data_IF_282884487537
#
_entry.id   IF_282884487537
#
_cell.length_a   1.000
_cell.length_b   1.000
_cell.length_c   1.000
_cell.angle_alpha   90.00
_cell.angle_beta   90.00
_cell.angle_gamma   90.00
#
_symmetry.space_group_name_H-M   'P 1'
#
loop_
_entity.id
_entity.type
_entity.pdbx_description
1 polymer ?
#
# COMPACT_ATOMS: atom_id res chain seq x y z
N UNK A 1 23.50 15.23 29.21
CA UNK A 1 22.89 16.33 29.33
C UNK A 1 22.22 15.84 27.33
N UNK A 2 20.91 15.31 27.88
CA UNK A 2 20.22 15.27 26.57
C UNK A 2 19.69 16.13 25.92
N UNK A 3 19.33 16.79 24.75
CA UNK A 3 19.05 17.49 23.97
C UNK A 3 18.33 17.08 22.87
N UNK A 4 16.48 17.34 23.29
CA UNK A 4 15.60 17.19 22.67
C UNK A 4 15.59 17.78 21.65
N UNK A 5 15.61 17.29 20.16
CA UNK A 5 15.25 18.00 18.80
C UNK A 5 13.49 17.91 18.57
N UNK A 6 13.10 19.44 19.07
CA UNK A 6 11.69 19.31 18.05
C UNK A 6 11.76 19.65 16.86
N UNK A 7 10.97 18.37 16.00
CA UNK A 7 10.31 19.08 15.28
C UNK A 7 9.17 19.22 14.70
N UNK A 8 8.94 20.39 14.88
CA UNK A 8 7.66 21.46 14.89
C UNK A 8 7.83 22.07 13.09
N UNK A 9 6.45 22.19 12.28
CA UNK A 9 6.72 22.83 11.15
C UNK A 9 6.58 22.04 10.07
N UNK A 10 5.80 20.78 9.68
CA UNK A 10 5.08 21.04 8.43
C UNK A 10 4.34 21.83 7.45
N UNK A 11 4.58 22.82 6.82
CA UNK A 11 3.64 23.15 6.09
C UNK A 11 2.73 22.90 5.23
N UNK A 12 1.58 23.02 5.24
CA UNK A 12 0.62 22.42 3.75
C UNK A 12 0.36 23.78 3.03
N UNK A 13 0.90 23.49 1.56
CA UNK A 13 0.24 24.93 0.93
C UNK A 13 -1.32 24.56 0.72
N UNK A 14 -2.24 25.70 1.33
CA UNK A 14 -3.32 25.83 1.16
C UNK A 14 -3.78 26.28 0.01
N UNK A 15 -4.45 26.28 -1.27
CA UNK A 15 -5.03 27.20 -2.38
C UNK A 15 -6.12 27.28 -2.19
N UNK A 16 -6.69 28.22 -2.76
CA UNK A 16 -7.61 29.41 -2.12
C UNK A 16 -9.12 29.06 -2.96
N UNK A 17 -10.40 28.25 -2.41
CA UNK A 17 -11.32 28.60 -2.93
C UNK A 17 -11.96 29.10 -1.07
N UNK A 18 -12.25 30.46 -1.68
CA UNK A 18 -12.91 31.95 -0.88
C UNK A 18 -14.69 31.19 -0.28
N UNK A 19 -14.25 31.03 1.12
CA UNK A 19 -15.88 30.77 1.80
C UNK A 19 -15.94 32.06 3.04
N UNK A 20 -16.79 33.25 3.15
CA UNK A 20 -16.54 34.25 4.29
C UNK A 20 -17.37 33.71 5.32
N UNK A 21 -16.79 34.27 6.31
CA UNK A 21 -17.69 33.25 7.49
C UNK A 21 -18.73 34.26 8.57
N UNK A 22 -20.06 34.22 8.90
CA UNK A 22 -20.44 34.36 9.22
C UNK A 22 -21.55 33.54 10.51
N UNK A 23 -21.30 32.74 11.50
CA UNK A 23 -22.42 32.90 12.83
C UNK A 23 -22.04 31.68 14.02
N UNK A 24 -21.70 32.06 14.99
CA UNK A 24 -22.27 31.34 16.34
C UNK A 24 -21.18 30.61 16.83
N UNK A 25 -20.34 31.03 17.80
CA UNK A 25 -19.60 30.60 19.14
C UNK A 25 -20.74 30.09 19.74
N UNK A 26 -20.48 28.93 20.20
CA UNK A 26 -21.19 28.25 21.12
C UNK A 26 -20.02 27.48 22.23
N UNK A 27 -19.30 28.47 22.98
CA UNK A 27 -18.34 27.99 24.04
C UNK A 27 -19.24 26.71 25.05
N UNK A 28 -18.41 25.48 25.32
CA UNK A 28 -18.58 24.50 25.94
C UNK A 28 -17.34 23.78 26.74
N UNK A 29 -17.19 24.52 27.27
CA UNK A 29 -16.09 23.67 28.44
C UNK A 29 -16.66 22.26 28.96
N UNK A 30 -16.15 21.24 28.54
CA UNK A 30 -16.17 20.06 29.11
C UNK A 30 -15.34 19.43 30.18
N UNK A 31 -14.73 19.44 31.35
CA UNK A 31 -14.05 19.15 32.58
C UNK A 31 -13.78 17.85 32.29
N UNK A 32 -12.34 17.58 32.36
CA UNK A 32 -12.00 16.52 32.87
C UNK A 32 -12.08 15.79 34.41
N UNK A 33 -13.26 14.61 34.77
CA UNK A 33 -13.26 13.87 35.63
C UNK A 33 -13.39 12.97 35.79
N UNK A 34 -12.39 12.23 37.00
CA UNK A 34 -11.79 11.25 37.09
C UNK A 34 -12.97 10.53 38.02
N UNK A 35 -12.83 9.34 38.13
CA UNK A 35 -14.39 8.37 38.84
C UNK A 35 -13.53 6.82 38.71
N UNK A 36 -12.81 6.90 39.97
CA UNK A 36 -12.70 5.71 40.60
C UNK A 36 -14.34 4.93 40.95
N UNK A 37 -13.69 3.44 40.50
CA UNK A 37 -14.48 2.81 41.77
C UNK A 37 -15.79 1.70 41.10
N UNK A 38 -15.33 0.27 40.36
CA UNK A 38 -16.51 -0.87 40.86
C UNK A 38 -15.47 -2.18 41.01
N UNK A 39 -16.56 -2.53 41.53
CA UNK A 39 -16.07 -3.57 42.36
C UNK A 39 -15.50 -5.10 41.49
N UNK A 40 -14.55 -5.50 41.89
CA UNK A 40 -13.98 -6.92 41.74
C UNK A 40 -14.99 -7.79 41.91
N UNK A 41 -15.29 -8.55 40.77
CA UNK A 41 -16.02 -10.21 40.67
C UNK A 41 -15.12 -11.31 41.35
N UNK A 42 -14.95 -11.85 42.15
CA UNK A 42 -14.04 -13.06 42.47
C UNK A 42 -13.28 -14.21 41.39
N UNK A 43 -12.15 -14.59 41.50
CA UNK A 43 -11.74 -15.74 40.80
C UNK A 43 -12.43 -16.59 39.90
N UNK A 44 -12.78 -16.90 38.71
CA UNK A 44 -12.85 -17.94 38.53
C UNK A 44 -11.66 -18.84 37.73
N UNK A 45 -11.18 -19.64 37.81
CA UNK A 45 -10.29 -20.46 37.14
C UNK A 45 -10.63 -20.88 35.49
N UNK A 46 -10.33 -19.95 34.94
CA UNK A 46 -9.87 -20.51 33.55
C UNK A 46 -8.95 -19.94 32.68
N UNK A 47 -7.69 -19.87 33.30
CA UNK A 47 -6.51 -19.57 32.62
C UNK A 47 -5.85 -20.48 31.17
N UNK A 48 -6.30 -20.94 30.87
CA UNK A 48 -5.75 -22.06 30.12
C UNK A 48 -6.59 -21.77 28.75
N UNK A 49 -7.30 -21.03 28.44
CA UNK A 49 -8.34 -21.00 26.80
C UNK A 49 -8.13 -19.75 26.71
N UNK A 50 -7.68 -18.82 27.16
CA UNK A 50 -7.36 -16.86 26.98
C UNK A 50 -5.74 -17.30 26.61
N UNK A 51 -4.99 -18.27 26.52
CA UNK A 51 -3.77 -17.93 25.63
C UNK A 51 -3.45 -18.65 24.56
N UNK A 52 -4.67 -19.02 23.95
CA UNK A 52 -4.79 -19.34 22.20
C UNK A 52 -5.87 -18.75 21.27
N UNK A 53 -6.98 -18.51 22.25
CA UNK A 53 -8.02 -17.47 21.46
C UNK A 53 -7.58 -16.21 20.62
N UNK A 54 -7.13 -16.42 19.16
CA UNK A 54 -6.63 -15.63 18.85
C UNK A 54 -7.48 -14.89 17.70
N UNK A 55 -9.18 -15.67 17.62
CA UNK A 55 -10.55 -15.36 17.29
C UNK A 55 -11.10 -13.99 17.99
N UNK A 56 -11.26 -14.05 19.43
CA UNK A 56 -11.19 -12.77 20.57
C UNK A 56 -10.32 -11.90 20.21
N UNK A 57 -9.30 -12.17 20.45
CA UNK A 57 -8.24 -11.50 20.80
C UNK A 57 -6.75 -11.61 19.73
N UNK A 58 -7.09 -10.59 18.58
CA UNK A 58 -6.12 -11.22 17.55
C UNK A 58 -4.70 -10.37 17.69
N UNK A 59 -4.66 -9.22 18.41
CA UNK A 59 -3.42 -8.40 18.60
C UNK A 59 -2.22 -8.95 19.75
N UNK A 60 -1.24 -8.28 19.55
CA UNK A 60 -0.25 -8.42 20.73
C UNK A 60 0.37 -7.03 20.82
N UNK A 61 0.84 -6.93 21.70
CA UNK A 61 2.18 -5.86 21.72
C UNK A 61 3.73 -6.85 22.03
N UNK A 62 4.69 -6.18 21.06
CA UNK A 62 5.90 -6.94 20.56
C UNK A 62 6.34 -5.51 20.32
N UNK A 63 7.30 -4.86 21.42
CA UNK A 63 8.95 -4.38 21.46
C UNK A 63 8.27 -2.71 20.90
N UNK A 64 6.90 -2.48 21.78
CA UNK A 64 5.72 -1.19 21.48
C UNK A 64 4.72 -1.07 20.58
N UNK A 65 5.32 -1.68 19.62
CA UNK A 65 4.17 -1.76 18.57
C UNK A 65 3.17 -2.97 18.75
N UNK A 66 1.96 -2.73 17.28
CA UNK A 66 1.26 -4.09 17.86
C UNK A 66 1.07 -4.76 16.42
N UNK A 67 0.91 -6.67 16.73
CA UNK A 67 0.88 -7.27 15.58
C UNK A 67 -0.41 -8.12 16.07
N UNK A 68 -0.38 -8.74 14.49
CA UNK A 68 -1.24 -10.23 14.87
C UNK A 68 -0.83 -11.15 15.91
N UNK A 69 -0.97 -11.45 16.60
CA UNK A 69 -0.87 -12.41 17.99
C UNK A 69 -0.76 -13.91 17.15
N UNK A 70 -1.77 -14.24 16.56
CA UNK A 70 -1.45 -15.74 15.87
C UNK A 70 -0.09 -15.81 15.36
N UNK A 71 0.60 -17.15 15.75
CA UNK A 71 1.83 -17.21 16.03
C UNK A 71 2.10 -18.24 14.37
N UNK A 72 0.69 -18.73 14.06
CA UNK A 72 1.10 -18.97 12.68
C UNK A 72 0.71 -18.28 11.53
N UNK A 73 0.62 -16.77 11.50
CA UNK A 73 0.31 -15.99 10.23
C UNK A 73 2.03 -15.49 10.69
N UNK A 74 2.26 -15.50 8.87
CA UNK A 74 3.52 -14.94 9.21
C UNK A 74 3.67 -13.41 8.22
N UNK A 75 2.63 -13.12 8.38
CA UNK A 75 2.03 -11.53 7.93
C UNK A 75 3.39 -10.23 9.19
N UNK A 76 4.07 -9.50 8.28
CA UNK A 76 5.22 -9.07 9.15
C UNK A 76 5.28 -7.90 9.71
N UNK A 77 3.80 -7.40 8.90
CA UNK A 77 4.04 -5.65 9.65
C UNK A 77 3.34 -5.53 11.06
N UNK A 78 3.37 -4.79 11.77
CA UNK A 78 2.15 -3.96 12.75
C UNK A 78 0.44 -3.74 12.09
N UNK A 79 -0.17 -3.49 13.28
CA UNK A 79 -1.17 -3.24 12.89
C UNK A 79 -1.83 -2.18 14.21
N UNK A 80 -0.68 -1.14 14.16
CA UNK A 80 -0.79 -0.01 15.13
C UNK A 80 -0.97 1.14 14.05
N UNK A 81 -1.44 2.38 15.10
CA UNK A 81 -1.54 3.63 14.18
C UNK A 81 -0.47 4.14 13.47
N UNK A 82 0.87 4.20 14.20
CA UNK A 82 1.58 4.51 12.86
C UNK A 82 1.88 3.61 11.49
N UNK A 83 1.86 2.02 11.51
CA UNK A 83 1.43 1.24 10.67
C UNK A 83 0.48 1.82 9.43
N UNK A 84 -0.87 1.97 10.18
CA UNK A 84 -2.09 2.40 9.22
C UNK A 84 -1.86 3.74 8.68
N UNK A 85 -1.43 4.75 9.21
CA UNK A 85 -0.88 6.20 8.59
C UNK A 85 0.15 5.76 7.77
N UNK A 86 1.44 4.84 7.74
CA UNK A 86 2.10 4.95 6.44
C UNK A 86 1.52 4.12 5.08
N UNK A 87 0.53 3.10 5.60
CA UNK A 87 0.08 2.08 4.82
C UNK A 87 -0.88 3.58 3.48
N UNK A 88 -1.75 4.14 4.66
CA UNK A 88 -2.61 5.56 3.78
C UNK A 88 -2.05 6.58 3.28
N UNK A 89 -0.60 6.64 3.36
CA UNK A 89 0.31 7.56 2.64
C UNK A 89 0.28 6.71 1.36
N UNK A 90 0.95 5.31 1.83
CA UNK A 90 1.05 4.49 0.62
C UNK A 90 -0.23 4.85 -0.73
N UNK A 91 -1.48 4.24 0.10
CA UNK A 91 -2.33 4.29 -0.85
C UNK A 91 -3.05 5.44 -1.28
N UNK A 92 -2.59 6.77 -0.99
CA UNK A 92 -2.72 7.77 -1.46
C UNK A 92 -1.71 8.05 -2.91
N UNK A 93 -0.78 7.91 -2.90
CA UNK A 93 0.60 8.04 -3.47
C UNK A 93 -0.27 7.25 -4.69
N UNK A 94 -0.48 5.71 -4.44
CA UNK A 94 -0.69 4.94 -5.39
C UNK A 94 -2.16 5.65 -6.40
N UNK A 95 -2.82 5.59 -5.66
CA UNK A 95 -4.36 6.47 -6.41
C UNK A 95 -3.61 7.73 -7.02
N UNK A 96 -2.79 8.25 -6.33
CA UNK A 96 -2.45 9.90 -7.04
C UNK A 96 -1.74 9.30 -8.68
N UNK A 97 -0.85 8.30 -7.96
CA UNK A 97 0.22 7.78 -9.08
C UNK A 97 -0.35 7.13 -10.63
N UNK A 98 -1.66 6.19 -10.57
CA UNK A 98 -2.54 5.70 -11.47
C UNK A 98 -3.57 7.00 -11.69
N UNK A 99 -3.84 7.71 -11.10
CA UNK A 99 -5.05 8.71 -11.28
C UNK A 99 -6.22 8.88 -11.08
N UNK A 100 -6.33 7.70 -10.41
CA UNK A 100 -8.09 6.70 -9.93
C UNK A 100 -7.34 5.93 -8.97
N UNK A 101 -8.50 5.63 -8.19
CA UNK A 101 -8.51 4.45 -7.10
C UNK A 101 -8.98 3.52 -7.84
N UNK A 102 -9.02 3.20 -9.05
CA UNK A 102 -8.65 2.26 -9.65
C UNK A 102 -8.49 2.45 -11.41
N UNK A 103 -7.75 1.05 -12.32
CA UNK A 103 -7.26 1.53 -12.92
C UNK A 103 -8.41 0.63 -14.40
N UNK A 104 -9.49 0.09 -13.93
CA UNK A 104 -10.29 -0.21 -14.77
C UNK A 104 -10.93 0.66 -15.52
N UNK A 105 -10.89 0.48 -17.03
CA UNK A 105 -12.04 1.27 -17.67
C UNK A 105 -13.50 1.03 -17.70
N UNK A 106 -13.78 0.03 -17.15
CA UNK A 106 -14.73 -0.91 -17.33
C UNK A 106 -16.08 0.25 -16.39
N UNK A 107 -15.77 0.58 -15.31
CA UNK A 107 -16.46 1.56 -14.99
C UNK A 107 -16.86 3.25 -15.00
N UNK A 108 -16.19 3.63 -15.77
CA UNK A 108 -16.73 4.63 -16.66
C UNK A 108 -18.08 5.01 -17.04
N UNK A 109 -18.74 3.50 -17.83
CA UNK A 109 -19.71 3.83 -18.08
C UNK A 109 -20.53 2.98 -17.44
N UNK A 110 -20.09 1.74 -16.24
CA UNK A 110 -20.99 0.46 -16.07
C UNK A 110 -20.47 0.52 -14.36
N UNK A 111 -20.91 1.98 -13.45
CA UNK A 111 -20.54 2.00 -12.32
C UNK A 111 -21.34 0.82 -11.58
N UNK A 112 -20.44 -0.17 -10.30
CA UNK A 112 -20.69 -0.93 -9.65
C UNK A 112 -21.84 -0.88 -9.24
N UNK A 113 -22.31 -1.45 -8.51
CA UNK A 113 -23.69 -1.45 -7.49
C UNK A 113 -22.95 -2.04 -5.57
N UNK A 114 -22.13 -3.02 -6.23
CA UNK A 114 -21.36 -3.95 -4.71
C UNK A 114 -20.02 -4.16 -5.17
N UNK A 115 -19.46 -3.60 -4.18
CA UNK A 115 -18.06 -3.17 -3.89
C UNK A 115 -16.79 -4.49 -3.00
N UNK A 116 -16.57 -5.23 -2.87
CA UNK A 116 -15.92 -6.18 -2.24
C UNK A 116 -14.32 -5.33 -1.76
N UNK A 117 -13.64 -4.88 -0.88
CA UNK A 117 -12.60 -4.73 -0.83
C UNK A 117 -11.65 -6.06 0.44
N UNK A 118 -10.90 -6.94 -0.21
CA UNK A 118 -10.05 -7.69 0.36
C UNK A 118 -8.90 -7.33 0.85
N UNK A 119 -8.15 -7.61 2.12
CA UNK A 119 -7.30 -7.18 2.94
C UNK A 119 -7.61 -5.94 3.16
N UNK A 120 -8.74 -5.35 3.26
CA UNK A 120 -9.08 -3.51 3.72
C UNK A 120 -8.12 -2.59 4.48
N UNK A 121 -8.24 -3.08 5.78
CA UNK A 121 -7.11 -2.23 6.90
C UNK A 121 -7.76 -1.38 7.24
N UNK A 122 -7.58 0.11 7.21
CA UNK A 122 -8.26 0.90 7.34
C UNK A 122 -9.34 1.21 6.63
N UNK A 123 -9.84 0.92 5.69
CA UNK A 123 -10.57 1.10 4.69
C UNK A 123 -10.45 2.31 3.96
N UNK A 124 -9.81 3.23 3.43
CA UNK A 124 -9.07 4.26 3.00
C UNK A 124 -9.30 4.15 1.34
N UNK A 125 -8.96 3.25 0.99
CA UNK A 125 -9.52 2.92 -0.43
C UNK A 125 -10.92 2.95 -1.06
N UNK A 126 -11.42 2.19 -0.01
CA UNK A 126 -12.90 2.31 0.03
C UNK A 126 -13.79 2.85 0.02
N UNK A 127 -12.76 4.33 0.90
CA UNK A 127 -13.68 5.69 1.14
C UNK A 127 -13.14 6.31 -0.08
N UNK A 128 -12.11 6.27 -0.38
CA UNK A 128 -11.90 7.45 -2.01
C UNK A 128 -12.35 6.86 -3.18
N UNK A 129 -12.96 5.35 -3.16
CA UNK A 129 -13.18 5.36 -4.16
C UNK A 129 -15.10 5.42 -4.19
N UNK A 130 -15.76 5.41 -2.97
CA UNK A 130 -17.01 5.89 -3.03
C UNK A 130 -17.27 7.51 -3.36
N UNK A 131 -16.22 8.16 -2.52
CA UNK A 131 -15.73 9.77 -2.86
C UNK A 131 -15.75 9.64 -4.59
N UNK A 132 -15.25 9.08 -5.42
CA UNK A 132 -14.77 8.72 -6.80
C UNK A 132 -16.17 8.98 -7.29
N UNK A 133 -16.97 7.92 -6.75
CA UNK A 133 -18.25 7.21 -7.81
C UNK A 133 -19.37 8.52 -7.10
N UNK A 134 -19.51 8.69 -5.77
CA UNK A 134 -20.18 9.96 -5.55
C UNK A 134 -20.56 11.04 -6.16
N UNK A 135 -19.28 11.39 -6.40
CA UNK A 135 -18.88 12.78 -7.27
C UNK A 135 -19.40 12.72 -8.67
N UNK A 136 -19.24 11.58 -9.63
CA UNK A 136 -19.85 11.06 -10.61
C UNK A 136 -21.43 10.40 -10.41
N UNK A 137 -22.29 11.05 -9.52
CA UNK A 137 -23.46 10.99 -9.25
C UNK A 137 -23.78 9.52 -8.97
N UNK A 138 -23.00 9.12 -8.50
CA UNK A 138 -23.40 6.93 -7.90
C UNK A 138 -23.12 6.91 -6.52
N UNK A 139 -24.41 7.60 -6.37
CA UNK A 139 -24.51 7.04 -4.83
C UNK A 139 -25.10 5.89 -3.99
N UNK A 140 -25.41 5.27 -4.84
CA UNK A 140 -25.93 3.53 -4.91
C UNK A 140 -25.35 3.13 -4.58
N UNK A 141 -24.29 2.95 -3.75
CA UNK A 141 -23.11 1.87 -4.10
C UNK A 141 -23.08 1.59 -2.76
N UNK A 142 -22.74 0.33 -2.46
CA UNK A 142 -22.61 -0.82 -1.08
C UNK A 142 -21.36 -0.93 -1.25
N UNK A 143 -20.41 -0.76 -0.13
CA UNK A 143 -19.02 -1.60 0.10
C UNK A 143 -19.09 -2.31 1.22
N UNK A 144 -18.20 -3.55 1.05
CA UNK A 144 -17.94 -4.57 2.15
C UNK A 144 -16.31 -4.31 2.14
N UNK A 145 -15.96 -4.48 3.30
CA UNK A 145 -14.57 -4.62 3.68
C UNK A 145 -14.17 -6.20 4.40
N UNK A 146 -13.38 -6.56 3.88
CA UNK A 146 -13.08 -8.28 4.82
C UNK A 146 -11.46 -7.60 4.74
N UNK A 147 -10.98 -8.02 6.59
CA UNK A 147 -9.99 -8.23 7.00
C UNK A 147 -10.24 -8.76 8.48
N UNK A 148 -9.15 -9.47 8.95
CA UNK A 148 -8.36 -10.33 10.73
C UNK A 148 -9.15 -8.90 11.25
N UNK A 149 -9.11 -7.72 10.95
CA UNK A 149 -9.07 -6.84 12.51
C UNK A 149 -9.96 -5.60 11.48
N UNK A 150 -10.72 -5.21 12.51
CA UNK A 150 -11.41 -3.90 11.96
C UNK A 150 -10.77 -2.60 12.51
N UNK A 151 -10.07 -2.60 11.36
CA UNK A 151 -9.56 -0.63 11.33
C UNK A 151 -9.84 0.05 10.89
N UNK A 152 -11.19 -0.01 9.54
CA UNK A 152 -11.87 1.01 9.38
C UNK A 152 -12.40 2.14 10.30
N UNK A 153 -12.85 3.06 10.06
CA UNK A 153 -13.29 4.46 11.01
C UNK A 153 -14.89 3.92 10.50
N UNK A 154 -15.42 4.45 11.37
CA UNK A 154 -17.43 4.55 11.07
C UNK A 154 -17.51 4.87 9.44
N UNK A 155 -17.65 4.42 8.96
CA UNK A 155 -17.99 5.15 7.52
C UNK A 155 -19.01 4.84 7.10
N UNK A 156 -19.90 4.67 8.12
CA UNK A 156 -21.44 4.60 7.61
C UNK A 156 -22.10 5.79 8.05
N UNK A 157 -20.99 6.83 9.46
CA UNK A 157 -21.74 7.89 10.01
C UNK A 157 -20.82 9.36 8.82
N UNK A 158 -20.19 8.75 7.50
CA UNK A 158 -19.91 9.53 6.53
C UNK A 158 -20.50 9.39 5.56
N UNK A 159 -21.75 8.20 5.30
CA UNK A 159 -22.74 8.45 4.47
C UNK A 159 -22.31 7.21 3.72
N UNK A 160 -21.58 6.45 3.94
CA UNK A 160 -21.16 5.17 2.80
C UNK A 160 -22.25 3.97 3.15
N UNK A 161 -22.71 3.31 2.63
CA UNK A 161 -23.26 2.05 2.42
C UNK A 161 -22.12 1.00 2.76
N UNK A 162 -21.46 1.17 4.14
CA UNK A 162 -20.01 0.27 4.50
C UNK A 162 -20.90 -1.04 5.42
N UNK A 163 -19.71 -2.06 5.17
CA UNK A 163 -20.56 -3.34 5.89
C UNK A 163 -18.81 -3.71 6.06
N UNK A 164 -18.56 -4.06 6.96
CA UNK A 164 -17.10 -5.21 7.81
C UNK A 164 -17.53 -6.51 7.85
N UNK A 165 -16.86 -7.40 7.17
CA UNK A 165 -16.62 -8.41 7.59
C UNK A 165 -15.62 -9.25 8.03
N UNK A 166 -15.39 -9.56 9.45
CA UNK A 166 -13.89 -10.17 10.10
C UNK A 166 -13.68 -11.49 9.21
N UNK A 167 -12.99 -11.81 8.60
CA UNK A 167 -11.83 -13.43 7.94
C UNK A 167 -10.90 -13.14 7.61
N UNK A 168 -10.32 -14.36 7.77
CA UNK A 168 -8.73 -14.65 7.50
C UNK A 168 -9.02 -14.97 5.83
N UNK A 169 -8.03 -14.96 5.07
CA UNK A 169 -7.68 -15.23 3.89
C UNK A 169 -6.89 -16.36 3.53
N UNK A 170 -6.74 -17.09 4.99
CA UNK A 170 -5.95 -18.54 4.88
C UNK A 170 -6.75 -19.20 4.83
N UNK A 171 -8.03 -18.80 5.04
CA UNK A 171 -9.22 -19.80 4.92
C UNK A 171 -9.43 -19.96 3.23
N UNK A 172 -10.01 -21.32 3.04
CA UNK A 172 -10.11 -21.53 1.62
C UNK A 172 -11.23 -20.67 1.11
N UNK A 173 -11.75 -19.97 1.80
CA UNK A 173 -13.50 -19.71 1.31
C UNK A 173 -14.11 -18.76 1.64
N UNK A 174 -14.16 -17.72 1.01
CA UNK A 174 -14.59 -16.30 1.39
C UNK A 174 -15.86 -16.64 1.77
N UNK A 175 -16.58 -15.63 2.63
CA UNK A 175 -17.90 -15.96 3.21
C UNK A 175 -18.63 -15.07 2.25
N UNK A 176 -19.05 -15.40 1.36
CA UNK A 176 -19.74 -14.90 0.58
C UNK A 176 -20.36 -15.27 -0.41
N UNK A 177 -21.85 -15.41 -1.06
CA UNK A 177 -22.24 -16.05 -1.77
C UNK A 177 -21.45 -15.44 -3.37
N UNK A 178 -21.64 -17.26 -4.36
CA UNK A 178 -21.29 -16.71 -5.21
C UNK A 178 -22.04 -15.33 -6.53
N UNK A 179 -20.97 -15.10 -7.50
CA UNK A 179 -21.77 -14.05 -8.48
C UNK A 179 -22.47 -12.70 -7.09
N UNK A 180 -21.83 -12.59 -6.28
CA UNK A 180 -22.18 -11.86 -5.90
C UNK A 180 -22.16 -9.90 -5.78
N UNK A 181 -20.41 -9.95 -6.22
CA UNK A 181 -19.87 -8.82 -6.16
C UNK A 181 -19.63 -8.39 -7.59
N UNK A 182 -19.94 -7.44 -8.09
CA UNK A 182 -19.88 -6.26 -9.10
C UNK A 182 -18.30 -5.73 -9.29
N UNK A 183 -17.69 -5.68 -8.23
CA UNK A 183 -16.08 -5.10 -8.47
C UNK A 183 -15.51 -5.76 -6.73
N UNK A 184 -14.70 -6.77 -7.05
CA UNK A 184 -13.29 -7.24 -6.03
C UNK A 184 -12.43 -6.60 -6.31
N UNK A 185 -11.65 -5.75 -5.26
CA UNK A 185 -10.43 -4.81 -5.29
C UNK A 185 -9.86 -5.55 -4.05
N UNK A 186 -8.21 -5.71 -4.68
CA UNK A 186 -7.62 -6.47 -3.88
C UNK A 186 -6.18 -5.49 -3.71
N UNK A 187 -5.57 -5.21 -2.41
CA UNK A 187 -4.41 -4.11 -2.56
C UNK A 187 -3.43 -4.81 -1.51
N UNK A 188 -2.29 -4.81 -1.75
CA UNK A 188 -0.67 -5.07 -1.12
C UNK A 188 -1.03 -5.94 -0.32
N UNK A 189 -1.83 -7.09 -0.84
CA UNK A 189 -2.01 -8.70 -0.23
C UNK A 189 -0.92 -9.33 -0.90
N UNK A 190 0.29 -9.18 -1.45
CA UNK A 190 0.99 -10.20 -1.89
C UNK A 190 2.22 -10.97 -0.33
N UNK A 191 1.95 -9.79 0.59
CA UNK A 191 2.62 -10.19 1.68
C UNK A 191 1.60 -10.70 2.71
N UNK A 192 0.47 -10.88 2.82
CA UNK A 192 -0.99 -11.27 3.15
C UNK A 192 -0.45 -13.58 3.06
N UNK A 193 -0.62 -13.97 4.10
CA UNK A 193 -0.20 -15.48 4.05
C UNK A 193 -1.88 -16.04 3.17
N UNK A 194 -1.03 -16.26 1.65
CA UNK A 194 -2.38 -17.12 0.99
C UNK A 194 -2.36 -18.32 1.50
N UNK A 195 -2.97 -19.08 1.83
CA UNK A 195 -2.88 -20.83 1.47
C UNK A 195 -2.37 -21.34 0.34
N UNK A 196 -1.82 -20.90 -0.02
CA UNK A 196 -1.19 -20.88 -1.25
C UNK A 196 0.09 -21.72 -1.10
N UNK A 197 0.94 -22.96 -1.37
CA UNK A 197 2.24 -23.65 -1.37
C UNK A 197 2.98 -22.79 -2.31
N UNK A 198 2.11 -22.16 -3.35
CA UNK A 198 3.33 -21.59 -4.65
C UNK A 198 3.33 -20.29 -4.22
N UNK A 199 3.34 -19.44 -3.29
CA UNK A 199 3.29 -18.06 -3.06
C UNK A 199 2.75 -16.89 -4.26
N UNK A 200 2.06 -17.48 -4.89
CA UNK A 200 0.64 -17.09 -5.68
C UNK A 200 -0.65 -16.70 -4.93
N UNK A 201 -0.94 -15.42 -5.64
CA UNK A 201 -2.41 -15.06 -5.34
C UNK A 201 -3.58 -16.08 -5.77
N UNK A 202 -3.91 -16.68 -5.00
CA UNK A 202 -5.38 -17.17 -5.46
C UNK A 202 -5.83 -16.57 -5.91
N UNK A 203 -6.54 -16.68 -7.42
CA UNK A 203 -7.86 -15.90 -7.82
C UNK A 203 -9.14 -16.56 -7.97
N UNK A 204 -8.63 -17.72 -7.00
CA UNK A 204 -10.31 -18.92 -7.13
C UNK A 204 -11.36 -18.37 -6.46
N UNK A 205 -11.61 -18.11 -5.28
CA UNK A 205 -12.71 -17.29 -4.60
C UNK A 205 -12.97 -15.51 -4.79
N UNK A 206 -11.92 -14.79 -5.32
CA UNK A 206 -12.35 -13.23 -5.86
C UNK A 206 -13.31 -13.89 -7.15
N UNK A 207 -12.58 -14.74 -8.12
CA UNK A 207 -13.80 -15.08 -9.20
C UNK A 207 -14.46 -15.68 -8.75
N UNK A 208 -14.97 -16.49 -7.95
CA UNK A 208 -16.33 -17.53 -7.19
C UNK A 208 -17.39 -16.40 -6.62
N UNK A 209 -16.52 -15.56 -5.89
CA UNK A 209 -17.95 -14.42 -5.74
C UNK A 209 -18.12 -13.00 -6.59
N UNK A 210 -16.93 -12.87 -7.22
CA UNK A 210 -17.24 -12.29 -8.30
C UNK A 210 -18.23 -11.98 -10.03
N UNK A 211 -19.29 -11.78 -9.91
CA UNK A 211 -20.39 -12.23 -10.56
C UNK A 211 -19.83 -11.82 -11.82
N UNK A 212 -20.44 -12.72 -13.10
CA UNK A 212 -19.73 -12.85 -14.56
C UNK A 212 -19.82 -11.39 -15.07
N UNK A 213 -19.14 -10.51 -15.79
CA UNK A 213 -19.31 -9.15 -15.87
C UNK A 213 -18.58 -8.61 -15.25
N UNK A 214 -18.29 -8.68 -14.10
CA UNK A 214 -17.78 -7.82 -12.82
C UNK A 214 -16.16 -7.91 -13.05
N UNK A 215 -15.49 -7.29 -12.45
CA UNK A 215 -14.49 -6.69 -12.48
C UNK A 215 -13.91 -6.85 -11.26
N UNK A 216 -12.48 -7.88 -11.69
CA UNK A 216 -11.46 -8.34 -10.36
C UNK A 216 -10.32 -6.92 -10.77
N UNK A 217 -9.86 -6.39 -9.59
CA UNK A 217 -8.67 -5.94 -9.66
C UNK A 217 -7.85 -5.61 -8.60
N UNK A 218 -6.14 -5.91 -8.70
CA UNK A 218 -5.23 -6.09 -7.83
C UNK A 218 -4.09 -5.13 -7.75
N UNK A 219 -4.01 -4.32 -6.75
CA UNK A 219 -2.61 -3.27 -6.70
C UNK A 219 -1.71 -4.57 -6.05
N UNK A 220 -0.44 -4.37 -6.60
CA UNK A 220 0.50 -4.27 -5.07
C UNK A 220 1.79 -3.88 -5.99
N UNK A 221 2.54 -4.00 -4.80
CA UNK A 221 4.32 -3.14 -5.15
C UNK A 221 5.33 -4.21 -4.86
N UNK A 222 6.45 -4.05 -5.18
CA UNK A 222 7.69 -5.30 -5.03
C UNK A 222 8.35 -4.47 -3.87
N UNK A 223 8.93 -5.33 -3.08
CA UNK A 223 9.26 -4.94 -1.74
C UNK A 223 11.16 -4.97 -2.02
N UNK A 224 11.27 -5.54 -3.01
CA UNK A 224 13.03 -5.64 -3.70
C UNK A 224 13.23 -4.48 -4.83
N UNK A 225 14.13 -3.84 -4.50
CA UNK A 225 14.33 -2.20 -4.40
C UNK A 225 15.24 -2.66 -6.31
N UNK A 226 15.17 -1.73 -7.00
CA UNK A 226 16.31 -2.03 -8.90
C UNK A 226 15.83 -0.97 -8.94
N UNK A 227 17.25 -0.78 -10.39
CA UNK A 227 17.64 0.87 -10.41
C UNK A 227 17.58 0.91 -11.33
N UNK A 228 16.18 1.71 -12.14
CA UNK A 228 15.92 1.99 -13.32
C UNK A 228 16.84 2.66 -13.91
N UNK A 229 17.29 2.25 -14.88
CA UNK A 229 18.19 2.52 -15.95
C UNK A 229 17.83 3.77 -16.60
N UNK A 230 18.79 4.51 -17.03
CA UNK A 230 18.34 6.07 -18.00
C UNK A 230 17.29 5.83 -19.40
N UNK A 231 16.67 6.31 -19.53
CA UNK A 231 16.00 6.41 -20.80
C UNK A 231 14.95 5.03 -20.97
N UNK A 232 14.22 4.61 -19.98
CA UNK A 232 13.36 3.64 -19.98
C UNK A 232 12.20 3.64 -21.29
N UNK A 233 12.22 2.74 -21.82
CA UNK A 233 11.10 2.27 -22.72
C UNK A 233 10.08 3.09 -22.67
N UNK A 234 8.97 3.36 -23.31
CA UNK A 234 7.40 3.67 -22.91
C UNK A 234 7.18 1.77 -22.80
N UNK A 235 6.39 2.09 -21.81
CA UNK A 235 4.97 0.52 -22.10
C UNK A 235 4.51 0.53 -23.25
N UNK A 236 4.20 -0.46 -24.29
CA UNK A 236 3.59 -0.82 -25.44
C UNK A 236 2.09 -0.62 -24.90
N UNK A 237 1.45 -0.10 -25.97
CA UNK A 237 0.11 0.01 -25.90
C UNK A 237 -0.83 0.39 -25.01
N UNK A 238 0.28 1.56 -24.19
CA UNK A 238 -0.79 2.37 -23.26
C UNK A 238 -1.46 3.69 -24.16
N UNK A 239 -2.63 3.99 -23.17
CA UNK A 239 -3.24 4.86 -23.84
C UNK A 239 -2.44 6.08 -23.27
N UNK A 240 -2.67 7.34 -24.52
CA UNK A 240 -2.39 8.35 -23.98
C UNK A 240 -2.34 9.36 -22.99
N UNK A 241 -3.51 9.38 -22.31
CA UNK A 241 -3.46 9.67 -21.03
C UNK A 241 -2.62 8.76 -19.70
N UNK A 242 -2.53 7.51 -19.55
CA UNK A 242 -1.87 7.03 -18.83
C UNK A 242 -0.23 7.49 -18.71
N UNK A 243 -0.11 7.58 -20.24
CA UNK A 243 1.37 8.48 -20.47
C UNK A 243 1.28 9.36 -19.75
N UNK A 244 0.73 10.61 -19.79
CA UNK A 244 0.46 11.96 -19.50
C UNK A 244 0.26 12.03 -17.80
N UNK A 245 -0.64 10.78 -17.58
CA UNK A 245 -0.42 10.80 -15.87
C UNK A 245 0.99 10.37 -15.77
N UNK A 246 1.53 9.77 -16.12
CA UNK A 246 3.21 9.17 -15.40
C UNK A 246 3.96 10.50 -15.75
N UNK A 247 4.43 11.29 -17.26
CA UNK A 247 4.57 12.29 -16.79
C UNK A 247 4.35 13.79 -15.80
N UNK A 248 3.01 13.83 -15.32
CA UNK A 248 2.52 14.72 -14.64
C UNK A 248 3.10 14.26 -13.24
N UNK A 249 3.03 12.86 -13.11
CA UNK A 249 3.01 12.61 -11.48
C UNK A 249 5.10 12.26 -11.34
N UNK A 250 5.27 12.85 -12.32
CA UNK A 250 6.89 12.50 -12.30
C UNK A 250 7.21 10.79 -12.13
N UNK A 251 6.86 10.05 -12.98
CA UNK A 251 6.92 8.52 -12.77
C UNK A 251 7.43 7.53 -13.88
N UNK A 252 7.42 6.71 -13.99
CA UNK A 252 8.23 5.59 -15.23
C UNK A 252 7.18 5.10 -15.46
N UNK A 253 6.09 4.56 -16.58
CA UNK A 253 5.74 2.96 -17.05
C UNK A 253 6.91 2.58 -17.10
N UNK A 254 6.44 1.28 -16.77
CA UNK A 254 7.04 -0.41 -16.85
C UNK A 254 6.51 -1.31 -17.31
N UNK A 255 7.21 -2.38 -17.90
CA UNK A 255 6.93 -3.59 -18.58
C UNK A 255 7.92 -4.89 -18.06
N UNK A 256 7.67 -5.89 -18.66
CA UNK A 256 8.09 -6.94 -18.40
C UNK A 256 9.81 -6.83 -18.61
N UNK A 257 10.24 -6.10 -20.04
CA UNK A 257 11.08 -5.78 -20.42
C UNK A 257 12.22 -4.57 -20.56
N UNK A 258 11.41 -3.90 -19.73
CA UNK A 258 11.91 -2.84 -19.06
C UNK A 258 13.14 -3.08 -18.34
N UNK A 259 14.63 -2.07 -18.74
CA UNK A 259 15.62 -2.44 -18.29
C UNK A 259 16.31 -2.25 -17.47
N UNK A 260 16.01 -2.80 -16.05
CA UNK A 260 16.93 -2.68 -14.75
C UNK A 260 18.34 -3.43 -14.33
N UNK A 261 19.15 -2.55 -13.39
CA UNK A 261 20.03 -3.03 -12.86
C UNK A 261 19.76 -3.30 -11.75
N UNK A 262 20.59 -3.96 -10.30
CA UNK A 262 20.69 -4.46 -9.28
C UNK A 262 21.08 -2.93 -8.75
N UNK A 263 20.41 -3.10 -7.26
CA UNK A 263 20.44 -1.59 -6.74
C UNK A 263 21.84 -1.14 -6.21
N UNK A 264 21.91 0.06 -6.36
CA UNK A 264 23.59 0.25 -6.50
C UNK A 264 23.86 0.61 -4.76
N UNK A 265 22.56 1.45 -3.98
CA UNK A 265 22.57 1.71 -2.51
C UNK A 265 22.99 0.69 -1.96
N UNK A 266 24.38 0.81 -0.91
CA UNK A 266 24.53 -0.75 -0.09
C UNK A 266 23.59 -0.83 0.78
N UNK A 267 22.84 0.36 1.46
CA UNK A 267 21.90 -0.34 2.21
C UNK A 267 20.30 -0.65 2.05
N UNK A 268 19.99 -0.60 0.32
CA UNK A 268 19.00 -0.76 0.02
C UNK A 268 19.60 -2.07 -0.70
N UNK A 269 20.92 -2.48 -0.49
CA UNK A 269 21.33 -3.97 -1.27
C UNK A 269 21.32 -4.95 0.36
N UNK A 270 21.60 -4.29 1.46
CA UNK A 270 21.54 -5.27 2.54
C UNK A 270 19.87 -5.46 3.03
N UNK A 271 19.44 -4.16 2.97
CA UNK A 271 17.97 -5.02 3.42
C UNK A 271 17.18 -5.91 1.95
N UNK A 272 17.73 -5.38 0.66
CA UNK A 272 17.13 -6.86 -0.07
C UNK A 272 17.56 -8.17 0.23
N UNK A 273 18.57 -8.35 0.25
CA UNK A 273 19.16 -9.84 0.92
C UNK A 273 18.37 -9.90 2.52
N UNK A 274 18.39 -9.22 3.19
CA UNK A 274 17.72 -9.85 4.43
C UNK A 274 16.36 -9.59 3.85
N UNK A 275 15.61 -8.84 3.69
CA UNK A 275 13.97 -9.01 3.20
C UNK A 275 14.21 -10.32 2.08
N UNK A 276 14.52 -10.70 1.33
CA UNK A 276 14.79 -12.14 0.61
C UNK A 276 14.53 -13.09 1.31
N UNK A 277 16.05 -13.48 2.13
CA UNK A 277 15.89 -14.20 3.28
C UNK A 277 14.90 -14.21 4.62
N UNK A 278 13.94 -13.17 4.42
CA UNK A 278 12.96 -13.46 5.85
C UNK A 278 11.72 -13.79 5.41
N UNK A 279 11.33 -13.59 4.52
CA UNK A 279 10.67 -13.72 3.36
C UNK A 279 10.31 -15.20 3.12
N UNK A 280 11.46 -15.76 2.40
CA UNK A 280 11.61 -17.17 2.41
C UNK A 280 11.69 -18.20 3.57
N UNK A 281 12.06 -17.95 4.55
CA UNK A 281 11.62 -18.47 6.16
C UNK A 281 10.16 -18.54 6.16
N UNK A 282 9.03 -17.63 5.94
CA UNK A 282 7.84 -16.82 5.79
C UNK A 282 7.12 -17.78 5.11
N UNK A 283 8.06 -18.33 3.87
CA UNK A 283 7.17 -18.79 2.39
C UNK A 283 6.23 -17.49 1.97
N UNK A 284 7.06 -16.64 2.16
CA UNK A 284 6.31 -15.21 1.25
C UNK A 284 6.97 -14.43 0.34
N UNK A 285 6.64 -14.11 -1.32
CA UNK A 285 7.42 -13.24 -2.13
C UNK A 285 7.51 -12.19 -1.78
N UNK A 286 8.60 -11.40 -2.07
CA UNK A 286 9.03 -10.23 -1.79
C UNK A 286 8.80 -9.68 -3.07
N UNK A 287 8.53 -10.17 -4.43
CA UNK A 287 8.27 -9.60 -5.60
C UNK A 287 6.60 -9.99 -6.40
N UNK A 288 5.61 -9.44 -5.42
CA UNK A 288 4.63 -9.93 -5.95
C UNK A 288 3.77 -9.53 -6.81
N UNK A 289 4.42 -8.46 -7.71
CA UNK A 289 3.51 -8.00 -9.03
C UNK A 289 4.08 -9.07 -9.90
N UNK A 290 5.51 -9.68 -10.24
CA UNK A 290 5.47 -10.85 -11.02
C UNK A 290 4.83 -11.84 -10.56
N UNK A 291 4.31 -12.09 -9.90
CA UNK A 291 3.34 -13.70 -9.15
C UNK A 291 1.83 -13.24 -9.41
N UNK A 292 1.52 -11.66 -9.21
CA UNK A 292 0.14 -11.20 -9.82
C UNK A 292 0.08 -11.76 -11.10
N UNK A 293 0.60 -10.81 -12.20
CA UNK A 293 0.83 -11.02 -13.21
C UNK A 293 0.38 -12.37 -13.87
N UNK A 294 1.08 -13.56 -13.08
CA UNK A 294 1.26 -14.70 -13.62
C UNK A 294 0.00 -15.55 -12.98
N UNK A 295 -0.75 -15.17 -11.98
CA UNK A 295 -2.16 -15.47 -11.81
C UNK A 295 -3.08 -15.35 -12.61
N UNK A 296 -2.90 -13.61 -13.01
CA UNK A 296 -4.02 -13.41 -13.87
C UNK A 296 -4.08 -14.29 -15.39
N UNK A 297 -3.11 -14.07 -15.55
CA UNK A 297 -2.21 -15.58 -17.32
C UNK A 297 -2.86 -16.76 -16.87
N UNK A 298 -2.39 -17.38 -15.59
CA UNK A 298 -2.86 -18.59 -15.03
C UNK A 298 -4.67 -18.86 -15.27
N UNK A 299 -5.37 -17.77 -14.86
CA UNK A 299 -6.38 -18.24 -14.84
C UNK A 299 -7.30 -16.98 -16.08
N UNK A 300 -6.74 -17.03 -17.17
CA UNK A 300 -6.91 -16.09 -18.55
C UNK A 300 -7.99 -16.52 -19.27
N UNK A 301 -8.52 -17.99 -18.93
CA UNK A 301 -9.32 -18.53 -19.49
C UNK A 301 -11.25 -18.08 -18.73
N UNK A 302 -10.82 -17.74 -17.54
CA UNK A 302 -11.90 -17.14 -16.48
C UNK A 302 -12.43 -15.53 -16.91
N UNK A 303 -11.68 -15.19 -17.79
CA UNK A 303 -11.67 -13.75 -17.77
C UNK A 303 -12.22 -13.27 -19.36
N UNK A 304 -13.10 -12.36 -19.43
CA UNK A 304 -13.27 -11.66 -21.13
C UNK A 304 -12.12 -10.77 -21.81
N UNK A 305 -11.82 -10.17 -20.83
CA UNK A 305 -10.60 -9.45 -21.30
C UNK A 305 -9.33 -9.44 -19.54
N UNK A 306 -7.96 -9.21 -19.90
CA UNK A 306 -7.15 -9.02 -18.96
C UNK A 306 -6.05 -8.03 -18.97
N UNK A 307 -5.88 -6.73 -18.62
CA UNK A 307 -4.78 -5.56 -18.60
C UNK A 307 -4.17 -5.33 -17.59
N UNK A 308 -2.89 -4.46 -17.58
CA UNK A 308 -2.43 -3.97 -16.41
C UNK A 308 -1.37 -3.02 -16.56
N UNK A 309 -1.49 -2.23 -15.65
CA UNK A 309 -0.32 -0.97 -15.82
C UNK A 309 0.27 -0.98 -14.57
N UNK A 310 1.94 -0.69 -15.18
CA UNK A 310 2.67 -0.65 -14.19
C UNK A 310 3.46 -0.08 -14.20
N UNK A 311 4.09 0.92 -12.80
CA UNK A 311 4.67 2.36 -12.75
C UNK A 311 6.26 1.78 -12.14
N UNK A 312 7.21 2.70 -12.19
CA UNK A 312 8.73 2.73 -11.32
C UNK A 312 8.37 4.16 -10.71
N UNK A 313 8.06 4.06 -9.90
CA UNK A 313 8.05 5.41 -9.02
C UNK A 313 9.64 6.24 -8.38
N UNK A 314 10.45 6.88 -8.97
CA UNK A 314 11.91 6.90 -8.00
C UNK A 314 11.65 7.33 -6.38
N UNK A 315 12.87 7.32 -6.21
CA UNK A 315 12.83 7.58 -4.62
C UNK A 315 13.36 8.72 -4.34
N UNK A 316 13.88 9.41 -5.60
CA UNK A 316 14.76 10.53 -5.55
C UNK A 316 14.69 11.35 -6.36
N UNK A 317 15.43 12.58 -6.46
CA UNK A 317 15.87 13.10 -8.08
C UNK A 317 16.80 12.28 -8.43
N UNK A 318 16.78 11.79 -9.71
CA UNK A 318 17.63 10.81 -10.55
C UNK A 318 18.77 11.80 -11.03
N UNK A 319 20.17 11.09 -11.24
CA UNK A 319 21.04 11.68 -11.75
C UNK A 319 20.84 11.93 -13.46
N UNK A 320 20.42 11.01 -14.01
CA UNK A 320 20.47 11.00 -15.71
C UNK A 320 18.90 12.05 -15.83
N UNK A 321 18.37 12.20 -15.10
CA UNK A 321 16.80 13.19 -15.51
C UNK A 321 17.78 14.73 -15.48
N UNK A 322 18.99 14.69 -15.34
CA UNK A 322 19.36 16.36 -15.36
C UNK A 322 20.59 16.56 -16.33
N UNK A 323 20.65 14.97 -17.05
CA UNK A 323 21.76 15.12 -17.96
C UNK A 323 21.01 16.20 -19.04
N UNK A 324 21.79 16.23 -20.34
CA UNK A 324 21.14 16.72 -21.47
C UNK A 324 21.21 15.47 -21.89
N UNK A 325 19.86 15.39 -22.40
CA UNK A 325 18.95 14.02 -23.35
C UNK A 325 20.00 14.51 -24.80
N UNK A 326 21.02 14.06 -25.15
CA UNK A 326 21.36 14.04 -26.81
C UNK A 326 22.98 14.61 -26.81
N UNK A 327 23.81 13.60 -27.76
CA UNK A 327 25.36 13.27 -28.16
C UNK A 327 24.47 14.83 -29.24
N UNK A 328 26.12 15.62 -29.48
CA UNK A 328 25.95 17.01 -30.11
C UNK A 328 25.11 16.72 -31.46
N UNK A 329 23.72 17.22 -31.20
CA UNK A 329 23.10 17.74 -32.46
C UNK A 329 21.69 18.17 -32.03
N UNK A 330 21.96 19.93 -32.17
CA UNK A 330 20.86 20.80 -32.43
C UNK A 330 19.94 21.10 -31.43
N UNK A 331 19.72 21.38 -30.08
CA UNK A 331 18.73 21.51 -29.38
C UNK A 331 18.92 22.13 -27.94
N UNK A 332 19.22 22.81 -27.35
CA UNK A 332 19.22 23.22 -25.86
C UNK A 332 18.29 22.78 -24.99
N UNK A 333 17.75 21.67 -25.06
CA UNK A 333 16.65 20.98 -23.95
C UNK A 333 17.19 21.23 -22.82
N UNK A 334 16.62 21.68 -22.05
CA UNK A 334 16.71 22.39 -20.39
C UNK A 334 16.82 21.32 -19.58
N UNK A 335 17.93 21.15 -19.07
CA UNK A 335 17.37 20.13 -17.82
C UNK A 335 15.68 19.86 -17.14
N UNK A 336 15.23 18.58 -17.38
CA UNK A 336 14.05 18.30 -16.82
C UNK A 336 14.10 18.56 -15.32
N UNK A 337 13.88 19.65 -14.45
CA UNK A 337 13.71 20.52 -13.15
C UNK A 337 12.07 18.90 -13.22
N UNK A 338 12.39 18.68 -12.00
CA UNK A 338 10.63 18.38 -11.48
C UNK A 338 10.30 19.51 -10.59
N UNK A 339 8.91 19.26 -10.58
CA UNK A 339 8.22 20.09 -9.78
C UNK A 339 8.24 19.63 -8.48
N UNK A 340 7.88 20.69 -7.34
CA UNK A 340 7.72 20.59 -6.02
C UNK A 340 6.67 19.26 -6.02
N UNK A 341 5.58 19.04 -6.80
CA UNK A 341 4.67 17.68 -6.53
C UNK A 341 5.06 16.63 -6.30
N UNK A 342 5.96 16.41 -7.68
CA UNK A 342 6.71 15.89 -8.32
C UNK A 342 7.99 15.22 -7.28
N UNK A 343 8.49 16.29 -6.84
CA UNK A 343 9.27 15.77 -5.37
C UNK A 343 8.65 15.29 -3.99
N UNK A 344 7.39 16.37 -4.10
CA UNK A 344 7.11 15.66 -2.85
C UNK A 344 6.11 14.26 -2.72
N UNK A 345 6.16 13.93 -4.10
CA UNK A 345 5.66 12.09 -4.16
C UNK A 345 6.70 11.43 -4.29
N UNK A 346 7.73 11.72 -4.56
CA UNK A 346 9.26 11.07 -4.88
C UNK A 346 9.41 10.54 -3.22
N UNK A 347 9.64 11.87 -2.39
CA UNK A 347 10.04 11.72 -0.67
C UNK A 347 9.33 11.22 -0.18
N UNK A 348 7.93 11.13 -0.37
CA UNK A 348 6.80 10.57 0.24
C UNK A 348 6.53 9.19 -0.18
N UNK A 349 7.20 8.62 -1.05
CA UNK A 349 7.52 7.26 -1.40
C UNK A 349 8.40 6.98 -0.77
N UNK A 350 9.74 7.15 -0.44
CA UNK A 350 11.14 7.30 -0.17
C UNK A 350 10.93 7.02 1.42
N UNK A 351 10.05 7.99 2.11
CA UNK A 351 9.52 7.90 3.65
C UNK A 351 8.68 6.78 4.02
N UNK A 352 7.84 6.37 3.35
CA UNK A 352 6.74 5.15 3.71
C UNK A 352 7.52 3.82 3.31
N UNK A 353 8.49 3.70 2.61
CA UNK A 353 9.72 3.02 2.15
C UNK A 353 10.39 2.74 3.58
N UNK A 354 11.33 3.91 4.43
CA UNK A 354 11.86 3.86 5.82
C UNK A 354 11.11 3.32 6.37
N UNK A 355 9.69 3.88 7.09
CA UNK A 355 9.00 3.63 8.04
C UNK A 355 8.83 2.11 7.54
N UNK A 356 8.28 1.62 6.64
CA UNK A 356 8.34 0.34 6.39
C UNK A 356 9.28 -1.01 6.97
N UNK A 357 10.73 -0.42 6.41
CA UNK A 357 12.08 -1.37 6.83
C UNK A 357 11.86 -1.16 8.61
N UNK A 358 11.60 -0.34 9.07
CA UNK A 358 11.15 -0.15 10.60
C UNK A 358 10.24 -0.79 10.96
N UNK A 359 8.84 -0.84 10.16
CA UNK A 359 8.33 -1.61 11.20
C UNK A 359 8.44 -3.63 10.90
N UNK A 360 9.18 -3.58 9.75
CA UNK A 360 9.59 -5.21 9.34
C UNK A 360 11.03 -5.49 10.67
N UNK A 361 11.86 -4.51 11.27
CA UNK A 361 12.86 -4.59 12.21
C UNK A 361 12.49 -5.88 12.66
N UNK A 362 12.45 -6.52 13.35
CA UNK A 362 12.33 -7.82 13.99
C UNK A 362 12.48 -9.27 13.27
N UNK A 363 11.79 -9.17 11.88
CA UNK A 363 12.55 -10.24 10.73
C UNK A 363 13.22 -9.67 9.90
N UNK A 364 14.37 -8.51 9.81
CA UNK A 364 15.69 -7.83 9.30
C UNK A 364 16.35 -8.42 10.44
N UNK A 365 16.28 -8.29 11.55
CA UNK A 365 17.40 -8.47 12.41
C UNK A 365 17.79 -9.71 12.68
N UNK A 366 16.42 -10.87 12.68
CA UNK A 366 16.85 -12.43 12.90
C UNK A 366 17.23 -12.67 11.27
N UNK A 367 16.77 -12.06 10.33
CA UNK A 367 17.41 -12.49 9.07
C UNK A 367 19.21 -11.97 8.47
N UNK A 368 19.26 -10.40 9.29
CA UNK A 368 20.68 -10.29 9.32
C UNK A 368 21.86 -10.70 9.88
N UNK A 369 21.16 -11.53 11.35
CA UNK A 369 21.75 -12.09 12.90
C UNK A 369 22.76 -11.16 13.04
N UNK A 370 22.28 -9.59 13.04
CA UNK A 370 22.63 -8.52 13.63
C UNK A 370 22.60 -8.31 15.41
N UNK A 371 23.05 -8.04 16.02
CA UNK A 371 22.55 -7.55 17.20
C UNK A 371 22.04 -6.16 17.56
N UNK A 372 21.28 -5.81 18.58
CA UNK A 372 20.51 -4.61 18.34
C UNK A 372 21.89 -2.91 18.13
N UNK A 373 22.93 -2.87 19.10
CA UNK A 373 24.02 -2.33 18.55
C UNK A 373 24.08 -2.36 17.07
N UNK A 374 24.50 -3.15 16.49
CA UNK A 374 24.45 -3.17 14.72
C UNK A 374 23.60 -2.78 14.28
N UNK A 375 22.61 -3.37 14.27
CA UNK A 375 21.40 -2.80 13.87
C UNK A 375 21.24 -1.42 13.90
N UNK A 376 21.79 -0.42 14.77
CA UNK A 376 21.01 0.61 15.37
C UNK A 376 21.67 1.29 14.74
N UNK A 377 23.54 0.96 14.52
CA UNK A 377 24.34 1.75 13.53
C UNK A 377 24.19 1.64 12.18
N UNK A 378 23.56 0.49 11.59
CA UNK A 378 22.71 0.09 10.22
C UNK A 378 21.99 1.29 9.94
N UNK A 379 21.21 1.27 10.69
CA UNK A 379 19.70 1.97 11.10
C UNK A 379 19.67 3.71 10.40
N UNK A 380 21.02 4.07 11.94
CA UNK A 380 21.20 5.30 11.72
C UNK A 380 22.16 5.70 10.01
N UNK A 381 22.83 4.78 9.50
CA UNK A 381 23.64 4.75 8.98
C UNK A 381 22.33 5.13 7.07
N UNK A 382 21.75 4.37 6.98
CA UNK A 382 20.79 3.98 5.98
C UNK A 382 19.53 5.36 5.97
N UNK A 383 19.33 5.65 7.33
CA UNK A 383 17.92 6.80 7.22
C UNK A 383 19.00 8.18 6.57
N UNK A 384 20.01 8.31 7.46
CA UNK A 384 20.83 9.72 6.81
C UNK A 384 21.38 9.17 5.97
N UNK A 385 21.60 8.36 5.04
CA UNK A 385 22.43 8.23 3.48
C UNK A 385 21.30 8.52 2.28
N UNK A 386 19.88 7.43 2.71
CA UNK A 386 18.53 7.30 2.02
C UNK A 386 17.59 9.29 2.06
N UNK A 387 18.00 9.88 3.06
CA UNK A 387 16.69 10.85 3.58
C UNK A 387 17.63 12.28 3.30
N UNK A 388 19.07 12.24 3.81
CA UNK A 388 19.76 13.31 3.83
C UNK A 388 21.15 13.37 2.83
N UNK A 389 21.36 12.18 2.17
CA UNK A 389 22.40 12.19 1.35
C UNK A 389 22.48 12.02 -0.19
N UNK A 390 21.05 11.93 -0.12
CA UNK A 390 20.45 11.89 -2.04
C UNK A 390 21.12 10.23 -2.42
N UNK A 391 21.14 9.30 -1.25
CA UNK A 391 21.67 7.81 -1.44
C UNK A 391 21.18 7.13 -2.62
N UNK A 392 19.38 7.36 -3.20
CA UNK A 392 19.21 7.00 -3.91
C UNK A 392 18.88 7.74 -5.53
N UNK A 393 19.90 8.31 -5.32
CA UNK A 393 20.08 8.98 -7.04
C UNK A 393 20.59 8.31 -7.79
N UNK A 394 20.73 7.51 -7.77
CA UNK A 394 20.77 6.16 -9.16
C UNK A 394 19.52 5.49 -9.76
N UNK A 395 18.59 5.86 -9.51
CA UNK A 395 17.36 5.35 -10.12
C UNK A 395 16.98 4.35 -9.35
N UNK A 396 17.08 4.19 -8.00
CA UNK A 396 16.44 3.49 -7.23
C UNK A 396 14.99 3.72 -6.76
N UNK A 397 13.93 2.70 -7.36
CA UNK A 397 12.65 2.43 -7.69
C UNK A 397 11.16 1.85 -6.88
N UNK A 398 10.58 2.47 -6.21
CA UNK A 398 9.07 2.05 -5.43
C UNK A 398 8.74 0.91 -7.12
N UNK A 399 8.68 -0.41 -7.49
CA UNK A 399 8.18 -0.86 -8.51
C UNK A 399 6.59 -0.95 -7.64
N UNK A 400 5.53 -0.95 -8.87
CA UNK A 400 4.39 -0.57 -8.40
C UNK A 400 3.34 -1.25 -9.68
N UNK A 401 2.28 -2.05 -9.52
CA UNK A 401 1.48 -2.61 -10.09
C UNK A 401 -0.14 -2.60 -9.74
N UNK A 402 -0.71 -2.60 -11.30
CA UNK A 402 -2.35 -3.14 -11.14
C UNK A 402 -2.56 -3.72 -12.25
N UNK A 403 -3.47 -4.82 -11.87
CA UNK A 403 -3.81 -5.92 -12.99
C UNK A 403 -5.28 -5.99 -12.57
N UNK A 404 -5.97 -6.00 -13.71
CA UNK A 404 -7.62 -6.08 -13.90
C UNK A 404 -7.74 -7.16 -14.93
N UNK A 405 -9.11 -7.71 -14.12
CA UNK A 405 -9.79 -8.59 -15.64
C UNK A 405 -11.33 -8.42 -15.48
N UNK A 406 -12.07 -8.84 -16.69
CA UNK A 406 -13.69 -8.35 -16.31
C UNK A 406 -14.20 -9.96 -16.46
N UNK A 407 -14.67 -10.82 -15.44
CA UNK A 407 -14.94 -11.82 -15.60
C UNK A 407 -15.74 -12.50 -16.65
N UNK A 408 -15.61 -13.34 -17.57
CA UNK A 408 -16.99 -13.89 -18.04
C UNK A 408 -18.10 -14.51 -17.79
#
# INVERSE_FOLDING_TARGET
MAGSANLSYLFIPSSPLAFDPKHNADQRSISNSISQGSAMPATSSSSTSSSTDYTTYPLAKRNGRTYLRDPDNPYPLPCDLTEIHRQSLRSLILMHVFGAPFCTPHFAEQPPKRVLELACGSALWSNACHDYFARRGHKNISFTGLDIVNLAPDLQKQGINWQFKRHDLRKPKLPFPDGYFDFVFIKDAGICPSGSELQTLPLSEPLRVLKSGGVLEVWDSDLIFRTLLPNPPLAPGLSGGNVEQAETTGTYTIFPATPFADVQNKYLRDYNSWTQKAFERRKLTPMPCAMIGLSFTSESESFNSVDSRRIAIPLGEVRWEREPQGGASNGWEQPKTLSADQLALRQTALFTIVQMIESMEPMLMEASGKGRDEWDRWWTGMTTDLLQKGGVASGECLEVGAWWGQKR
#
